data_IF_270384056351
#
_entry.id   IF_270384056351
#
_cell.length_a   1.000
_cell.length_b   1.000
_cell.length_c   1.000
_cell.angle_alpha   90.00
_cell.angle_beta   90.00
_cell.angle_gamma   90.00
#
_symmetry.space_group_name_H-M   'P 1'
#
loop_
_entity.id
_entity.type
_entity.pdbx_description
1 polymer ?
#
# COMPACT_ATOMS: atom_id res chain seq x y z
N UNK A 1 -6.14 20.71 17.37
CA UNK A 1 -4.95 19.53 17.59
C UNK A 1 -5.03 19.23 15.28
N UNK A 2 -3.74 18.68 15.08
CA UNK A 2 -3.39 18.71 14.01
C UNK A 2 -3.11 17.08 13.55
N UNK A 3 -3.45 17.01 12.28
CA UNK A 3 -3.40 15.50 12.01
C UNK A 3 -2.34 15.85 11.18
N UNK A 4 -1.13 14.83 11.16
CA UNK A 4 -0.03 14.41 10.30
C UNK A 4 -0.06 13.31 9.59
N UNK A 5 0.16 13.16 8.40
CA UNK A 5 0.21 11.63 7.74
C UNK A 5 1.81 11.97 7.19
N UNK A 6 2.63 10.62 7.23
CA UNK A 6 3.60 10.27 6.09
C UNK A 6 3.05 9.62 5.13
N UNK A 7 3.92 9.56 4.09
CA UNK A 7 3.72 8.50 2.90
C UNK A 7 3.52 7.21 3.60
N UNK A 8 3.08 5.98 2.67
CA UNK A 8 3.36 4.70 2.97
C UNK A 8 3.91 3.97 1.91
N UNK A 9 5.80 3.98 2.92
CA UNK A 9 6.71 3.50 2.26
C UNK A 9 6.04 1.65 1.30
N UNK A 10 6.30 1.13 0.23
CA UNK A 10 6.05 0.12 -0.52
C UNK A 10 6.91 -0.73 0.21
N UNK A 11 6.68 -1.87 0.87
CA UNK A 11 7.07 -3.36 1.22
C UNK A 11 7.59 -4.13 0.26
N UNK A 12 8.30 -3.31 -0.39
CA UNK A 12 9.01 -4.45 -1.73
C UNK A 12 10.32 -4.68 -1.24
N UNK A 13 11.69 -3.85 -0.04
CA UNK A 13 12.46 -3.97 -0.05
C UNK A 13 12.53 -3.49 1.22
N UNK A 14 13.90 -3.46 2.04
CA UNK A 14 14.39 -3.11 3.18
C UNK A 14 14.34 -1.65 3.46
N UNK A 15 14.27 -0.99 4.80
CA UNK A 15 13.99 0.67 4.64
C UNK A 15 15.46 0.89 4.51
N UNK A 16 15.62 2.07 3.79
CA UNK A 16 16.72 3.27 3.50
C UNK A 16 16.33 4.72 3.72
N UNK A 17 17.64 5.45 3.76
CA UNK A 17 17.47 6.64 3.90
C UNK A 17 16.68 7.75 3.66
N UNK A 18 15.64 7.32 2.64
CA UNK A 18 15.09 8.31 2.31
C UNK A 18 13.67 8.02 2.99
N UNK A 19 13.48 7.13 3.19
CA UNK A 19 12.04 6.90 4.40
C UNK A 19 12.50 7.03 5.64
N UNK A 20 13.74 7.13 6.22
CA UNK A 20 14.35 7.64 7.33
C UNK A 20 14.15 9.09 7.62
N UNK A 21 14.17 9.80 6.63
CA UNK A 21 14.44 11.40 6.46
C UNK A 21 13.07 12.09 6.26
N UNK A 22 11.85 11.30 5.85
CA UNK A 22 10.46 11.19 5.77
C UNK A 22 9.92 11.42 6.93
N UNK A 23 10.37 10.23 7.90
CA UNK A 23 9.78 9.99 9.19
C UNK A 23 10.16 10.99 9.83
N UNK A 24 11.72 11.56 10.08
CA UNK A 24 12.26 12.63 11.06
C UNK A 24 11.51 14.06 10.49
N UNK A 25 11.31 14.19 9.41
CA UNK A 25 10.25 15.15 9.03
C UNK A 25 9.29 15.24 10.04
N UNK A 26 8.41 14.36 9.59
CA UNK A 26 6.89 14.25 10.41
C UNK A 26 7.00 13.84 11.73
N UNK A 27 7.97 13.18 12.57
CA UNK A 27 8.04 13.91 13.25
C UNK A 27 8.57 14.86 14.10
N UNK A 28 9.36 15.38 13.40
CA UNK A 28 9.86 16.82 13.78
C UNK A 28 8.50 17.64 14.04
N UNK A 29 8.07 17.80 12.83
CA UNK A 29 6.68 18.60 12.73
C UNK A 29 5.52 18.15 14.11
N UNK A 30 5.27 17.07 14.44
CA UNK A 30 4.59 16.76 15.07
C UNK A 30 5.38 17.30 16.66
N UNK A 31 6.25 16.46 16.99
CA UNK A 31 7.10 17.67 18.21
C UNK A 31 6.68 18.77 18.66
N UNK A 32 7.19 19.73 17.47
CA UNK A 32 6.86 21.14 17.34
C UNK A 32 5.50 21.73 17.85
N UNK A 33 4.32 21.16 17.29
CA UNK A 33 2.90 21.72 17.56
C UNK A 33 2.45 20.79 18.92
N UNK A 34 2.78 19.55 19.64
CA UNK A 34 2.79 18.95 20.58
C UNK A 34 3.70 20.08 21.89
N UNK A 35 4.67 20.65 21.55
CA UNK A 35 5.28 21.10 22.29
C UNK A 35 5.26 22.34 22.57
N UNK A 36 4.70 23.30 21.50
CA UNK A 36 4.21 24.49 21.15
C UNK A 36 3.50 25.01 22.31
N UNK A 37 2.56 23.87 22.80
CA UNK A 37 1.27 23.84 24.05
C UNK A 37 0.03 24.91 23.30
N UNK A 38 0.21 24.93 22.26
CA UNK A 38 -1.30 25.56 21.63
C UNK A 38 -2.01 24.81 20.59
N UNK A 39 -1.37 23.33 20.29
CA UNK A 39 -2.04 22.56 19.75
C UNK A 39 -1.69 21.04 20.20
N UNK A 40 -2.88 19.84 20.20
CA UNK A 40 -2.01 18.38 20.45
C UNK A 40 -1.77 18.02 18.93
N UNK A 41 -0.99 17.52 18.40
CA UNK A 41 -0.75 16.33 17.10
C UNK A 41 -1.25 14.68 17.12
N UNK A 42 -1.63 14.47 16.03
CA UNK A 42 -1.57 13.02 16.07
C UNK A 42 -1.05 12.78 14.58
N UNK A 43 0.59 12.06 14.63
CA UNK A 43 0.97 11.32 13.11
C UNK A 43 0.22 9.71 13.24
N UNK A 44 -0.10 9.73 12.14
CA UNK A 44 -0.19 8.38 11.21
C UNK A 44 0.64 7.97 10.02
N UNK A 45 1.54 7.05 10.97
CA UNK A 45 2.37 6.42 9.78
C UNK A 45 1.76 5.18 8.94
N UNK A 46 2.67 4.21 8.49
CA UNK A 46 1.79 3.03 7.68
C UNK A 46 3.07 2.46 6.83
N UNK A 47 2.11 1.22 6.32
CA UNK A 47 3.84 0.82 4.65
C UNK A 47 2.12 0.40 4.24
N UNK A 48 2.44 0.24 3.00
CA UNK A 48 1.96 -0.10 1.47
C UNK A 48 2.33 -1.45 1.64
N UNK A 49 1.61 -2.84 1.74
CA UNK A 49 1.82 -4.23 1.32
C UNK A 49 1.23 -4.85 0.15
N UNK A 50 0.29 -3.88 -0.59
CA UNK A 50 -0.11 -4.79 -2.10
C UNK A 50 0.58 -4.16 -2.99
N UNK A 51 0.69 -4.83 -3.78
CA UNK A 51 1.30 -5.26 -5.11
C UNK A 51 2.18 -6.41 -5.76
N UNK A 52 2.36 -6.38 -7.03
CA UNK A 52 2.47 -7.55 -7.73
C UNK A 52 3.76 -7.91 -7.53
N UNK A 53 4.81 -6.86 -7.49
CA UNK A 53 6.44 -7.33 -7.27
C UNK A 53 6.20 -7.76 -5.82
N UNK A 54 5.48 -7.18 -4.59
CA UNK A 54 5.60 -8.16 -3.31
C UNK A 54 5.34 -9.99 -3.63
N UNK A 55 3.71 -9.88 -4.04
CA UNK A 55 3.50 -11.05 -4.66
C UNK A 55 4.68 -12.32 -4.93
N UNK A 56 5.62 -11.70 -6.48
CA UNK A 56 6.34 -12.48 -7.02
C UNK A 56 7.68 -12.66 -6.05
N UNK A 57 7.80 -11.50 -5.39
CA UNK A 57 9.05 -11.96 -4.55
C UNK A 57 8.52 -12.93 -3.00
N UNK A 58 7.56 -12.80 -3.05
CA UNK A 58 7.05 -13.86 -1.84
C UNK A 58 7.19 -15.41 -2.29
N UNK A 59 6.19 -14.92 -3.50
CA UNK A 59 6.57 -16.93 -4.12
C UNK A 59 7.58 -17.48 -4.26
N UNK A 60 8.82 -16.24 -5.00
CA UNK A 60 10.44 -16.76 -5.06
C UNK A 60 10.83 -17.44 -4.01
N UNK A 61 10.80 -16.84 -2.83
CA UNK A 61 11.06 -17.05 -1.15
C UNK A 61 10.40 -18.02 -1.06
N UNK A 62 9.32 -19.03 -1.51
CA UNK A 62 8.39 -19.76 -0.92
C UNK A 62 7.78 -19.30 0.55
N UNK A 63 7.39 -17.98 0.49
CA UNK A 63 7.02 -17.68 1.91
C UNK A 63 5.33 -16.98 1.52
N UNK A 64 4.35 -17.36 2.18
CA UNK A 64 3.45 -16.64 2.17
C UNK A 64 3.08 -15.46 2.09
N UNK A 65 2.26 -14.80 1.15
CA UNK A 65 2.59 -13.16 1.03
C UNK A 65 1.87 -12.01 2.25
N UNK A 66 1.42 -12.19 2.58
CA UNK A 66 0.74 -11.75 4.70
C UNK A 66 2.00 -12.29 5.27
N UNK A 67 2.69 -13.17 5.32
CA UNK A 67 4.07 -13.25 6.74
C UNK A 67 5.11 -12.72 5.83
N UNK A 68 5.22 -12.67 4.23
CA UNK A 68 6.30 -11.62 3.49
C UNK A 68 5.99 -10.22 3.90
N UNK A 69 5.03 -9.86 3.73
CA UNK A 69 4.88 -8.43 3.64
C UNK A 69 4.92 -7.73 5.21
N UNK A 70 4.65 -8.47 6.29
CA UNK A 70 4.61 -8.38 7.72
C UNK A 70 6.28 -8.46 8.23
N UNK A 71 7.09 -9.25 7.67
CA UNK A 71 8.19 -9.41 7.96
C UNK A 71 8.85 -8.11 7.26
N UNK A 72 8.45 -7.49 6.57
CA UNK A 72 8.98 -6.36 6.43
C UNK A 72 8.88 -5.44 6.89
N UNK A 73 7.06 -5.24 7.26
CA UNK A 73 6.98 -4.30 8.05
C UNK A 73 7.60 -3.99 9.61
N UNK A 74 8.06 -5.32 10.33
CA UNK A 74 9.00 -5.09 11.35
C UNK A 74 10.00 -4.34 11.21
N UNK A 75 10.58 -4.38 10.12
CA UNK A 75 12.00 -4.09 9.63
C UNK A 75 11.88 -2.23 9.74
N UNK A 76 10.54 -1.80 9.66
CA UNK A 76 10.34 -0.36 9.54
C UNK A 76 10.07 0.07 10.74
N UNK A 77 9.37 -0.68 11.41
CA UNK A 77 9.08 -0.47 12.85
C UNK A 77 10.28 -0.79 13.71
N UNK A 78 11.25 -1.43 13.48
CA UNK A 78 12.57 -1.59 14.26
C UNK A 78 13.21 -0.16 13.67
N UNK A 79 13.83 0.16 12.93
CA UNK A 79 14.11 1.30 12.63
C UNK A 79 13.41 2.72 13.20
N UNK A 80 12.52 2.64 13.37
CA UNK A 80 11.11 3.87 13.99
C UNK A 80 11.74 4.28 15.64
N UNK A 81 11.97 2.41 16.02
CA UNK A 81 12.42 2.37 17.59
C UNK A 81 13.99 3.17 17.66
N UNK A 82 14.67 2.56 16.84
CA UNK A 82 16.08 2.68 17.01
C UNK A 82 16.22 4.21 16.30
N UNK A 83 15.23 5.16 15.94
CA UNK A 83 15.62 6.29 15.49
C UNK A 83 14.60 7.04 16.70
N UNK A 84 14.44 6.51 17.67
CA UNK A 84 13.39 6.98 18.24
C UNK A 84 11.84 7.70 17.67
N UNK A 85 11.39 7.61 16.39
CA UNK A 85 10.67 8.29 15.84
C UNK A 85 9.41 7.50 16.51
N UNK A 86 8.48 8.99 16.59
CA UNK A 86 6.93 8.50 17.72
C UNK A 86 6.34 8.85 16.55
N UNK A 87 5.20 8.02 16.63
CA UNK A 87 3.70 8.08 15.91
C UNK A 87 2.35 7.54 16.78
N UNK A 88 1.85 8.19 16.61
CA UNK A 88 0.15 7.76 17.43
C UNK A 88 -0.45 6.69 16.41
N UNK A 89 0.05 6.60 15.20
CA UNK A 89 -0.92 5.37 14.46
C UNK A 89 0.05 4.81 13.51
N UNK A 90 -0.39 3.50 13.13
CA UNK A 90 0.34 2.87 12.55
C UNK A 90 -0.47 1.82 11.35
N UNK A 91 -0.44 2.13 10.30
CA UNK A 91 -1.52 1.84 9.12
C UNK A 91 -1.03 0.32 8.45
N UNK A 92 -1.67 -0.52 8.05
CA UNK A 92 -0.99 -1.61 7.11
C UNK A 92 -1.85 -1.41 5.66
N UNK A 93 -1.99 -1.29 4.79
CA UNK A 93 -2.95 -1.61 3.74
C UNK A 93 -3.58 -3.09 4.16
N UNK A 94 -3.22 -4.00 4.51
CA UNK A 94 -3.40 -5.23 4.17
C UNK A 94 -4.26 -5.54 5.52
N UNK A 95 -4.79 -4.80 6.72
CA UNK A 95 -5.56 -4.55 7.66
C UNK A 95 -7.08 -4.78 7.08
N UNK A 96 -7.65 -5.49 8.04
CA UNK A 96 -9.41 -5.43 7.87
C UNK A 96 -9.70 -3.95 8.19
N UNK A 97 -9.47 -3.09 8.67
CA UNK A 97 -10.28 -1.90 8.96
C UNK A 97 -9.54 -0.96 7.78
N UNK A 98 -8.57 -1.13 6.84
CA UNK A 98 -8.06 -0.43 5.97
C UNK A 98 -8.92 -1.19 4.70
N UNK A 99 -9.42 -2.25 4.40
CA UNK A 99 -10.06 -2.93 3.55
C UNK A 99 -11.28 -2.43 3.59
N UNK A 100 -11.91 -2.81 4.62
CA UNK A 100 -13.56 -1.94 5.30
C UNK A 100 -13.41 -0.44 4.52
N UNK A 101 -12.61 0.53 4.52
CA UNK A 101 -12.45 1.96 4.22
C UNK A 101 -12.18 1.76 2.97
N UNK A 102 -11.63 1.58 2.41
CA UNK A 102 -11.17 1.28 0.71
C UNK A 102 -12.48 0.82 0.21
N UNK A 103 -13.05 -0.30 0.48
CA UNK A 103 -14.64 -0.50 -0.14
C UNK A 103 -15.52 0.76 -0.19
N UNK A 104 -15.86 1.13 1.49
CA UNK A 104 -16.86 2.71 1.22
C UNK A 104 -16.54 3.28 0.31
N UNK A 105 -15.40 3.29 0.19
CA UNK A 105 -14.97 5.10 -0.58
C UNK A 105 -15.16 4.44 -1.99
N UNK A 106 -14.73 3.07 -2.68
CA UNK A 106 -14.95 2.42 -4.07
C UNK A 106 -16.40 2.69 -4.38
N UNK A 107 -17.53 2.25 -3.25
CA UNK A 107 -19.04 2.15 -3.19
C UNK A 107 -19.66 3.57 -3.61
N UNK A 108 -19.23 4.49 -2.63
CA UNK A 108 -19.35 5.96 -2.80
C UNK A 108 -18.98 6.27 -4.00
N UNK A 109 -17.98 6.06 -4.63
CA UNK A 109 -17.60 6.84 -5.84
C UNK A 109 -18.47 5.92 -7.48
N UNK A 110 -18.37 4.36 -7.00
CA UNK A 110 -19.45 3.71 -8.05
C UNK A 110 -20.96 4.42 -7.65
N UNK A 111 -21.70 4.74 -7.09
CA UNK A 111 -22.87 4.91 -6.54
C UNK A 111 -22.89 6.05 -7.30
N UNK A 112 -22.04 7.36 -7.03
CA UNK A 112 -21.90 8.41 -7.30
C UNK A 112 -21.95 8.67 -9.23
N UNK A 113 -21.63 7.42 -10.06
CA UNK A 113 -21.14 7.31 -11.34
C UNK A 113 -19.65 7.78 -11.78
N UNK A 114 -19.14 7.99 -10.67
CA UNK A 114 -17.78 8.60 -10.94
C UNK A 114 -16.79 7.19 -11.75
N UNK A 115 -17.14 6.24 -10.99
CA UNK A 115 -16.59 4.51 -11.51
C UNK A 115 -17.63 4.19 -12.72
N UNK A 116 -16.83 3.56 -13.75
CA UNK A 116 -17.70 3.43 -14.86
C UNK A 116 -16.92 2.04 -15.37
N UNK A 117 -17.11 0.33 -16.06
CA UNK A 117 -17.00 -0.25 -16.53
C UNK A 117 -16.81 -0.12 -18.45
N UNK A 118 -15.45 0.25 -18.74
CA UNK A 118 -15.05 -0.13 -20.08
C UNK A 118 -13.90 -0.50 -20.72
N UNK A 119 -14.77 -1.17 -21.50
CA UNK A 119 -13.86 -2.44 -22.52
C UNK A 119 -12.47 -1.72 -23.13
N UNK A 120 -11.30 -1.50 -23.07
CA UNK A 120 -9.91 -1.11 -23.39
C UNK A 120 -9.13 -1.96 -23.88
N UNK A 121 -8.51 -1.77 -25.12
CA UNK A 121 -7.71 -2.46 -25.62
C UNK A 121 -6.30 -2.01 -25.35
N UNK A 122 -5.61 -2.51 -24.61
CA UNK A 122 -4.35 -2.36 -24.00
C UNK A 122 -3.18 -3.07 -24.62
N UNK A 123 -1.80 -2.55 -25.18
CA UNK A 123 -1.08 -3.41 -25.11
C UNK A 123 0.26 -3.45 -23.52
N UNK A 124 0.17 -4.54 -23.24
CA UNK A 124 0.35 -5.33 -22.48
C UNK A 124 2.59 -5.66 -22.49
N UNK A 125 3.12 -4.94 -22.12
CA UNK A 125 4.82 -5.19 -22.13
C UNK A 125 5.02 -6.60 -21.04
N UNK A 126 5.81 -7.62 -21.40
CA UNK A 126 5.94 -8.62 -20.82
C UNK A 126 6.24 -8.08 -19.85
N UNK A 127 6.24 -7.19 -18.73
CA UNK A 127 6.23 -7.11 -17.37
C UNK A 127 5.13 -6.67 -16.37
N UNK A 128 3.79 -6.81 -17.47
CA UNK A 128 2.49 -5.71 -16.76
C UNK A 128 1.49 -7.04 -17.10
N UNK A 129 2.07 -8.76 -17.38
CA UNK A 129 1.17 -9.92 -17.80
C UNK A 129 0.04 -10.39 -17.12
N UNK A 130 0.21 -9.71 -15.49
CA UNK A 130 -0.45 -10.22 -14.19
C UNK A 130 -1.58 -9.72 -13.86
N UNK A 131 -2.03 -8.51 -14.48
CA UNK A 131 -3.16 -8.39 -14.26
C UNK A 131 -4.53 -8.69 -14.13
N UNK A 132 -4.20 -10.12 -15.23
CA UNK A 132 -5.28 -10.97 -15.86
C UNK A 132 -5.09 -12.17 -15.46
N UNK A 133 -4.21 -13.19 -14.20
CA UNK A 133 -3.87 -14.16 -13.73
C UNK A 133 -5.61 -14.78 -13.08
N UNK A 134 -6.01 -14.28 -12.51
CA UNK A 134 -7.68 -14.99 -13.01
C UNK A 134 -8.33 -15.66 -13.95
N UNK A 135 -7.57 -14.28 -15.54
CA UNK A 135 -8.35 -14.91 -16.73
C UNK A 135 -7.64 -15.84 -17.48
N UNK A 136 -6.15 -16.50 -17.03
CA UNK A 136 -5.15 -16.82 -18.15
C UNK A 136 -5.72 -19.07 -17.79
N UNK A 137 -6.63 -19.24 -18.55
CA UNK A 137 -6.61 -20.80 -18.82
C UNK A 137 -6.60 -20.02 -20.36
N UNK A 138 -5.51 -20.50 -21.36
CA UNK A 138 -5.70 -20.66 -22.90
C UNK A 138 -4.66 -20.05 -23.55
N UNK A 139 -4.00 -20.84 -24.62
CA UNK A 139 -2.64 -21.26 -25.10
C UNK A 139 -2.40 -19.23 -25.74
N UNK A 140 -1.00 -19.33 -25.77
CA UNK A 140 -0.39 -18.47 -27.12
C UNK A 140 -0.76 -18.97 -28.24
N UNK A 141 -1.44 -17.76 -29.01
CA UNK A 141 -1.19 -17.31 -30.42
C UNK A 141 -2.18 -15.84 -30.49
N UNK A 142 -1.28 -14.56 -30.22
CA UNK A 142 -2.32 -13.26 -30.88
C UNK A 142 -3.56 -13.17 -30.30
N UNK A 143 -3.81 -13.31 -28.67
CA UNK A 143 -5.09 -13.04 -28.39
C UNK A 143 -5.23 -12.02 -28.27
N UNK A 144 -6.56 -11.27 -28.82
CA UNK A 144 -7.71 -10.24 -28.04
C UNK A 144 -8.05 -10.40 -26.95
N UNK A 145 -7.57 -9.90 -25.56
CA UNK A 145 -8.03 -10.16 -24.42
C UNK A 145 -9.00 -9.20 -24.02
N UNK A 146 -10.03 -9.74 -23.61
CA UNK A 146 -11.80 -9.00 -23.37
C UNK A 146 -11.58 -9.78 -21.63
N UNK A 147 -11.33 -8.81 -20.95
CA UNK A 147 -11.57 -8.99 -19.56
C UNK A 147 -13.31 -8.86 -19.36
N UNK A 148 -14.03 -10.08 -19.14
CA UNK A 148 -15.53 -9.99 -18.95
C UNK A 148 -15.92 -10.60 -17.40
N UNK A 149 -14.49 -11.31 -16.89
CA UNK A 149 -15.13 -12.18 -15.29
C UNK A 149 -14.40 -11.87 -14.25
N UNK A 150 -14.03 -10.20 -13.80
CA UNK A 150 -13.11 -10.38 -12.66
C UNK A 150 -13.81 -9.50 -10.84
N UNK A 151 -15.29 -9.52 -10.93
CA UNK A 151 -15.64 -9.04 -10.45
C UNK A 151 -17.37 -9.63 -9.64
N UNK A 152 -17.38 -11.02 -10.06
CA UNK A 152 -18.54 -11.59 -9.56
C UNK A 152 -18.59 -12.07 -8.02
#
# INVERSE_FOLDING_TARGET
MFYITSPIPYTNSTPHLGHLLEAVFVDTIARFYTRSQTDSAFLSMGVDQHGLKIYEQAQTNGIEPQKFVDHLAENYIKLWEQFEIRYDGFVKTSSPQHRVVAQIIWQKLEQGGYIYKKLMKVCIAKVVKIFMHQASSLKTKSAQYTIQNLFK
#
